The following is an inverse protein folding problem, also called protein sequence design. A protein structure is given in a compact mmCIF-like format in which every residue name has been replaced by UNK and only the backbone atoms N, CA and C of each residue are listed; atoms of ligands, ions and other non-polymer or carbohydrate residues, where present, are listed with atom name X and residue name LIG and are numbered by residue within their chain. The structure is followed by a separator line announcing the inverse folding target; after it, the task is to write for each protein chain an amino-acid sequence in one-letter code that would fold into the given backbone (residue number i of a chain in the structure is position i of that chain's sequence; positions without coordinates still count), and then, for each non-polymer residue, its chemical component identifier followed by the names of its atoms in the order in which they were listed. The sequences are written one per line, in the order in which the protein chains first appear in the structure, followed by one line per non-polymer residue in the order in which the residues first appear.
data_IF_520583831334
#
_entry.id   IF_520583831334
#
_cell.length_a   1.000
_cell.length_b   1.000
_cell.length_c   1.000
_cell.angle_alpha   90.00
_cell.angle_beta   90.00
_cell.angle_gamma   90.00
#
_symmetry.space_group_name_H-M   'P 1'
#
loop_
_entity.id
_entity.type
_entity.pdbx_description
1 polymer ?
#
# COMPACT_ATOMS: atom_id res chain seq x y z
N UNK A 1 12.68 0.74 12.07
CA UNK A 1 11.67 0.59 13.16
C UNK A 1 10.30 1.03 12.46
N UNK A 2 9.50 0.88 13.26
CA UNK A 2 7.54 0.73 12.98
C UNK A 2 7.83 2.13 12.88
N UNK A 3 7.34 2.66 11.77
CA UNK A 3 6.58 4.04 11.76
C UNK A 3 5.45 4.19 12.14
N UNK A 4 5.80 5.73 12.75
CA UNK A 4 3.96 5.91 13.58
C UNK A 4 2.52 5.75 12.75
N UNK A 5 1.52 5.62 13.29
CA UNK A 5 0.38 4.98 13.01
C UNK A 5 -0.29 6.59 12.32
N UNK A 6 0.16 7.38 12.91
CA UNK A 6 -0.60 8.45 12.33
C UNK A 6 0.10 9.32 10.68
N UNK A 7 1.38 8.40 10.49
CA UNK A 7 2.54 8.53 9.62
C UNK A 7 1.74 7.24 8.51
N UNK A 8 1.22 6.53 8.99
CA UNK A 8 0.97 5.26 8.19
C UNK A 8 -0.61 5.90 7.78
N UNK A 9 -1.66 5.97 8.77
CA UNK A 9 -2.66 6.44 8.24
C UNK A 9 -2.97 7.76 7.37
N UNK A 10 -1.92 8.75 7.17
CA UNK A 10 -1.71 9.69 6.42
C UNK A 10 -1.46 8.87 4.69
N UNK A 11 -0.35 8.14 5.23
CA UNK A 11 0.17 7.26 3.72
C UNK A 11 -0.91 6.44 3.22
N UNK A 12 -1.64 5.94 3.97
CA UNK A 12 -2.89 4.86 3.62
C UNK A 12 -3.99 5.51 2.59
N UNK A 13 -4.62 7.08 3.28
CA UNK A 13 -5.28 8.02 2.46
C UNK A 13 -4.24 8.79 1.29
N UNK A 14 -3.30 8.93 1.22
CA UNK A 14 -2.68 8.97 0.01
C UNK A 14 -2.94 8.09 -1.10
N UNK A 15 -1.98 7.08 -0.45
CA UNK A 15 -2.44 6.17 -1.67
C UNK A 15 -4.06 5.48 -2.07
N UNK A 16 -4.69 6.00 -1.24
CA UNK A 16 -6.46 5.77 -1.26
C UNK A 16 -6.71 6.63 -2.92
N UNK A 17 -5.59 7.64 -2.96
CA UNK A 17 -5.89 8.42 -4.25
C UNK A 17 -5.01 7.93 -5.37
N UNK A 18 -4.04 7.42 -4.63
CA UNK A 18 -3.00 7.12 -5.89
C UNK A 18 -4.15 6.05 -6.76
N UNK A 19 -4.27 5.09 -6.38
CA UNK A 19 -5.33 3.59 -6.64
C UNK A 19 -6.40 4.18 -7.28
N UNK A 20 -7.53 4.97 -6.61
CA UNK A 20 -8.70 5.46 -7.48
C UNK A 20 -8.33 7.10 -7.36
N UNK A 21 -7.66 8.15 -8.54
CA UNK A 21 -7.87 9.38 -8.55
C UNK A 21 -9.12 10.17 -8.48
N UNK A 22 -9.79 10.50 -8.22
CA UNK A 22 -10.97 11.37 -8.53
C UNK A 22 -11.00 12.41 -9.68
N UNK A 23 -12.38 12.50 -10.40
CA UNK A 23 -12.49 13.03 -11.63
C UNK A 23 -12.23 14.63 -11.51
N UNK A 24 -11.53 15.50 -12.44
CA UNK A 24 -11.25 16.63 -12.39
C UNK A 24 -12.93 17.24 -12.12
N UNK A 25 -13.72 16.89 -12.28
CA UNK A 25 -14.98 17.48 -12.31
C UNK A 25 -16.25 16.25 -12.30
N UNK A 26 -16.87 16.39 -12.15
CA UNK A 26 -18.37 15.13 -11.50
C UNK A 26 -17.77 14.15 -11.02
N UNK A 27 -18.94 12.99 -10.61
CA UNK A 27 -18.57 12.12 -9.40
C UNK A 27 -17.50 10.87 -10.77
N UNK A 28 -17.05 10.21 -9.61
CA UNK A 28 -15.99 8.66 -10.39
C UNK A 28 -14.62 8.96 -10.08
N UNK A 29 -14.24 8.23 -10.93
CA UNK A 29 -12.51 8.09 -10.35
C UNK A 29 -11.61 7.93 -12.32
N UNK A 30 -10.91 8.49 -12.27
CA UNK A 30 -9.79 8.49 -13.62
C UNK A 30 -9.31 6.97 -13.18
N UNK A 31 -9.11 6.21 -14.60
CA UNK A 31 -7.72 5.06 -14.42
C UNK A 31 -6.41 5.77 -14.03
N UNK A 32 -6.15 5.12 -13.02
CA UNK A 32 -4.61 5.89 -12.61
C UNK A 32 -3.71 5.44 -14.00
N UNK A 33 -4.09 4.61 -15.07
CA UNK A 33 -2.91 3.66 -15.23
C UNK A 33 -1.79 3.54 -15.59
N UNK A 34 -1.81 2.80 -13.59
CA UNK A 34 -0.53 2.15 -13.33
C UNK A 34 -0.90 0.59 -14.15
N UNK A 35 0.41 -0.16 -14.23
CA UNK A 35 0.66 -1.17 -14.75
C UNK A 35 0.28 -2.19 -13.82
N UNK A 36 -0.33 -3.66 -14.28
CA UNK A 36 -0.52 -4.41 -13.35
C UNK A 36 0.63 -4.95 -11.93
N UNK A 37 1.93 -4.70 -12.41
CA UNK A 37 2.69 -5.58 -11.42
C UNK A 37 3.03 -4.11 -10.09
N UNK A 38 3.09 -2.70 -10.51
CA UNK A 38 2.50 -1.54 -9.51
C UNK A 38 1.51 -1.65 -8.80
N UNK A 39 0.28 -1.65 -9.47
CA UNK A 39 -1.06 -2.11 -8.98
C UNK A 39 -0.84 -2.63 -7.60
N UNK A 40 -0.27 -4.18 -8.22
CA UNK A 40 -0.61 -5.59 -6.84
C UNK A 40 0.16 -4.99 -5.73
N UNK A 41 1.25 -4.01 -6.14
CA UNK A 41 2.51 -3.53 -4.96
C UNK A 41 1.74 -2.21 -4.19
N UNK A 42 0.99 -1.57 -4.94
CA UNK A 42 0.09 -0.45 -4.00
C UNK A 42 -0.84 -1.11 -3.52
N UNK A 43 -1.60 -2.04 -3.77
CA UNK A 43 -3.09 -2.39 -3.08
C UNK A 43 -2.89 -3.32 -1.91
N UNK A 44 -1.23 -3.98 -2.47
CA UNK A 44 -0.84 -4.77 -1.04
C UNK A 44 -0.49 -3.96 0.30
N UNK A 45 0.28 -2.79 -0.37
CA UNK A 45 0.67 -1.79 0.93
C UNK A 45 -0.63 -1.21 1.08
N UNK A 46 -1.26 -0.48 0.56
CA UNK A 46 -2.65 -0.32 0.86
C UNK A 46 -3.10 -1.13 2.36
N UNK A 47 -3.38 -2.91 2.01
CA UNK A 47 -4.25 -3.42 2.55
C UNK A 47 -3.10 -3.92 4.01
N UNK A 48 -2.07 -3.82 3.92
CA UNK A 48 -1.21 -3.56 5.01
C UNK A 48 -1.23 -2.61 5.98
N UNK A 49 -1.09 -1.00 5.35
CA UNK A 49 -1.59 0.11 6.17
C UNK A 49 -2.50 0.46 6.83
N UNK A 50 -3.83 -0.37 5.84
CA UNK A 50 -5.05 -0.57 6.62
C UNK A 50 -4.75 -1.15 7.77
N UNK A 51 -4.62 -2.58 8.15
CA UNK A 51 -4.18 -3.34 9.10
C UNK A 51 -3.31 -2.88 9.91
N UNK A 52 -2.45 -2.15 10.11
CA UNK A 52 -1.76 -1.43 10.41
C UNK A 52 -2.35 -0.18 11.81
N UNK A 53 -3.04 0.67 10.60
CA UNK A 53 -3.16 2.07 11.25
C UNK A 53 -4.68 2.03 11.74
N UNK A 54 -6.15 1.22 10.98
CA UNK A 54 -7.08 1.06 11.56
C UNK A 54 -7.54 0.20 12.79
N UNK A 55 -7.84 1.37 14.04
CA UNK A 55 -7.90 0.57 15.42
C UNK A 55 -9.02 -0.47 15.41
N UNK A 56 -9.39 -0.67 14.79
CA UNK A 56 -10.59 -1.87 14.56
C UNK A 56 -9.73 -2.89 14.47
N UNK A 57 -8.99 -2.99 13.59
CA UNK A 57 -7.98 -4.11 13.00
C UNK A 57 -7.00 -5.12 14.61
N UNK A 58 -7.29 -6.00 14.80
CA UNK A 58 -6.64 -7.14 15.78
C UNK A 58 -5.25 -6.31 15.55
N UNK A 59 -4.38 -6.33 14.11
CA UNK A 59 -2.77 -6.13 14.23
C UNK A 59 -2.62 -4.60 14.10
N UNK A 60 -3.54 -3.95 14.77
CA UNK A 60 -3.30 -2.51 15.24
C UNK A 60 -2.35 -2.12 15.77
N UNK A 61 -1.21 -1.07 15.43
CA UNK A 61 0.23 -0.82 15.94
C UNK A 61 1.18 -1.94 15.82
N UNK A 62 0.92 -3.10 15.14
CA UNK A 62 1.73 -3.72 15.27
C UNK A 62 2.19 -4.61 13.76
N UNK A 63 3.26 -3.74 13.24
CA UNK A 63 3.71 -3.58 12.05
C UNK A 63 3.98 -4.69 11.29
N UNK A 64 4.62 -5.98 11.92
CA UNK A 64 5.01 -7.23 11.63
C UNK A 64 3.83 -7.76 11.24
N UNK A 65 3.28 -8.00 12.06
CA UNK A 65 1.77 -9.02 12.56
C UNK A 65 0.50 -8.39 11.40
N UNK A 66 0.86 -6.87 11.05
CA UNK A 66 -0.37 -6.36 9.79
C UNK A 66 0.54 -6.56 8.70
N UNK A 67 1.86 -6.66 8.22
CA UNK A 67 2.31 -7.52 7.11
C UNK A 67 1.96 -8.87 6.37
N UNK A 68 1.99 -9.50 7.73
CA UNK A 68 2.24 -10.90 7.47
C UNK A 68 0.63 -11.23 7.04
N UNK A 69 0.05 -10.68 7.50
CA UNK A 69 -1.70 -10.91 7.52
C UNK A 69 -1.94 -10.45 5.92
N UNK A 70 -1.76 -8.90 5.78
CA UNK A 70 -1.76 -8.86 4.37
C UNK A 70 -1.47 -9.58 3.38
N UNK A 71 0.12 -9.86 3.48
CA UNK A 71 0.68 -11.44 2.58
C UNK A 71 -0.52 -12.59 2.52
N UNK A 72 -0.91 -12.97 3.52
CA UNK A 72 -1.83 -13.90 4.16
C UNK A 72 -2.85 -13.70 2.92
N UNK A 73 -3.02 -12.74 3.35
CA UNK A 73 -5.11 -12.56 2.26
C UNK A 73 -4.58 -12.01 0.72
N UNK A 74 -3.44 -12.04 0.24
CA UNK A 74 -2.74 -12.08 -1.00
C UNK A 74 -2.59 -13.46 -1.69
N UNK A 75 -2.60 -14.04 -0.91
CA UNK A 75 -1.75 -15.73 -1.04
C UNK A 75 -0.15 -15.51 -1.57
N UNK A 76 0.23 -14.99 -0.35
CA UNK A 76 1.65 -14.58 -0.64
C UNK A 76 2.21 -15.55 0.57
N UNK A 77 3.38 -15.46 0.47
CA UNK A 77 4.33 -15.92 1.60
C UNK A 77 4.95 -14.88 2.63
N UNK A 78 5.74 -15.24 3.46
CA UNK A 78 6.26 -14.12 4.32
C UNK A 78 7.32 -13.32 3.66
N UNK A 79 8.05 -13.81 2.37
CA UNK A 79 8.60 -12.91 1.41
C UNK A 79 8.31 -11.45 0.91
N UNK A 80 6.70 -11.51 0.65
CA UNK A 80 5.76 -10.98 -0.28
C UNK A 80 5.91 -9.45 1.61
N UNK A 81 5.64 -10.38 2.76
CA UNK A 81 5.41 -9.17 4.13
C UNK A 81 6.78 -8.56 3.91
N UNK A 82 7.81 -8.96 3.70
CA UNK A 82 9.02 -8.51 4.08
C UNK A 82 9.17 -7.46 2.90
N UNK A 83 8.33 -7.60 1.75
CA UNK A 83 8.83 -6.43 0.83
C UNK A 83 7.46 -5.67 1.13
N UNK A 84 6.67 -5.45 1.05
CA UNK A 84 5.55 -5.09 1.87
C UNK A 84 6.01 -3.82 2.86
N UNK A 85 6.53 -4.09 3.72
CA UNK A 85 7.37 -3.40 4.92
C UNK A 85 8.23 -2.46 4.57
N UNK A 86 8.92 -2.96 3.22
CA UNK A 86 10.06 -1.82 2.54
C UNK A 86 9.73 -1.04 1.79
N UNK A 87 8.89 -1.14 1.13
CA UNK A 87 7.87 -0.53 0.31
C UNK A 87 6.92 0.39 1.26
N UNK A 88 6.61 0.03 2.03
CA UNK A 88 5.51 0.63 2.77
C UNK A 88 6.43 1.80 3.78
N UNK A 89 7.53 1.70 4.42
CA UNK A 89 8.04 2.26 4.84
C UNK A 89 9.10 3.83 3.66
N UNK A 90 9.40 3.10 2.44
CA UNK A 90 9.99 3.88 1.57
C UNK A 90 9.12 4.91 0.93
N UNK A 91 7.26 4.65 0.88
CA UNK A 91 6.08 5.39 0.74
C UNK A 91 5.98 6.36 1.88
N UNK A 92 6.01 6.04 2.90
CA UNK A 92 5.73 6.45 4.18
C UNK A 92 6.86 8.05 4.09
N UNK A 93 8.39 7.73 3.83
CA UNK A 93 9.47 8.59 4.30
C UNK A 93 9.00 9.48 2.65
N UNK A 94 8.56 9.19 1.41
CA UNK A 94 8.65 9.86 0.10
C UNK A 94 7.14 9.59 -0.49
N UNK A 95 6.40 10.52 -0.62
CA UNK A 95 5.15 9.85 -1.37
C UNK A 95 5.15 9.81 -2.77
N UNK A 96 6.34 10.20 -3.61
CA UNK A 96 6.80 10.19 -4.79
C UNK A 96 7.01 8.76 -5.21
N UNK A 97 7.54 8.38 -4.09
CA UNK A 97 8.02 6.72 -4.48
C UNK A 97 6.89 5.60 -4.85
N UNK A 98 6.64 5.56 -5.91
CA UNK A 98 5.84 4.61 -6.46
C UNK A 98 6.56 3.35 -6.21
N UNK A 99 6.47 1.86 -6.43
CA UNK A 99 7.47 0.65 -6.67
C UNK A 99 7.18 0.50 -7.91
N UNK A 100 8.57 1.05 -8.16
CA UNK A 100 8.83 0.35 -9.23
C UNK A 100 8.97 -0.94 -10.31
N UNK A 101 8.16 -0.94 -11.29
CA UNK A 101 8.08 -2.54 -12.40
C UNK A 101 10.26 -2.73 -12.98
N UNK A 102 10.58 -3.69 -12.27
CA UNK A 102 11.95 -3.39 -12.86
C UNK A 102 12.05 -4.46 -13.90
N UNK A 103 10.65 -5.30 -14.48
CA UNK A 103 10.57 -6.20 -15.06
C UNK A 103 10.11 -6.22 -16.82
N UNK A 104 9.93 -4.72 -16.60
CA UNK A 104 9.32 -3.73 -17.86
C UNK A 104 7.87 -3.68 -17.87
N UNK A 105 7.68 -2.86 -18.65
CA UNK A 105 5.90 -2.74 -19.63
C UNK A 105 5.30 -4.13 -20.16
N UNK A 106 5.10 -4.70 -19.07
CA UNK A 106 3.30 -5.55 -19.83
C UNK A 106 2.35 -4.95 -20.31
N UNK A 107 2.62 -4.57 -21.86
CA UNK A 107 1.49 -4.13 -22.28
C UNK A 107 0.56 -5.05 -23.11
#
# INVERSE_FOLDING_TARGET
QAPSVADADSALKDIGTVLRPPRKKGPGYIDPKLDPFTRSRIEGIRSFLALYASPQSPTYGKWKAASIAAALTMGRSTYCARVLRRLAREYISDRSLLPENLYGYWN
#
